data_IF_515605362149
#
_entry.id   IF_515605362149
#
_cell.length_a   1.000
_cell.length_b   1.000
_cell.length_c   1.000
_cell.angle_alpha   90.00
_cell.angle_beta   90.00
_cell.angle_gamma   90.00
#
_symmetry.space_group_name_H-M   'P 1'
#
loop_
_entity.id
_entity.type
_entity.pdbx_description
1 polymer ?
#
# COMPACT_ATOMS: atom_id res chain seq x y z
N UNK A 1 27.08 22.66 22.68
CA UNK A 1 25.41 22.10 22.09
C UNK A 1 24.39 23.18 21.62
N UNK A 2 24.56 23.20 20.34
CA UNK A 2 23.96 24.56 19.50
C UNK A 2 22.55 23.96 19.30
N UNK A 3 21.49 24.97 18.91
CA UNK A 3 20.26 25.25 18.79
C UNK A 3 20.01 24.73 17.60
N UNK A 4 20.94 24.33 16.78
CA UNK A 4 20.83 22.88 15.39
C UNK A 4 20.94 21.61 15.88
N UNK A 5 21.73 20.96 17.32
CA UNK A 5 21.85 20.20 17.56
C UNK A 5 20.03 19.84 18.59
N UNK A 6 19.37 20.94 18.98
CA UNK A 6 18.28 20.48 19.88
C UNK A 6 16.88 20.63 18.79
N UNK A 7 17.28 21.44 17.81
CA UNK A 7 16.11 21.08 16.54
C UNK A 7 16.03 19.78 15.97
N UNK A 8 17.58 19.18 15.87
CA UNK A 8 17.34 18.00 14.83
C UNK A 8 17.04 17.06 15.99
N UNK A 9 17.32 17.11 17.39
CA UNK A 9 16.72 16.28 18.28
C UNK A 9 15.23 16.05 18.43
N UNK A 10 14.59 17.27 18.68
CA UNK A 10 13.18 17.48 18.03
C UNK A 10 12.76 16.59 17.11
N UNK A 11 13.29 17.13 15.99
CA UNK A 11 12.47 16.77 15.09
C UNK A 11 12.53 15.10 14.25
N UNK A 12 13.55 14.74 14.82
CA UNK A 12 13.75 12.97 14.88
C UNK A 12 12.09 12.60 15.82
N UNK A 13 11.77 13.42 17.11
CA UNK A 13 10.89 13.22 17.75
C UNK A 13 9.23 12.58 16.97
N UNK A 14 9.27 13.25 15.81
CA UNK A 14 8.05 12.80 15.16
C UNK A 14 8.31 12.89 14.04
N UNK A 15 9.35 11.42 13.50
CA UNK A 15 9.65 10.96 12.38
C UNK A 15 8.66 10.33 11.42
N UNK A 16 8.78 10.10 10.23
CA UNK A 16 7.25 9.59 9.29
C UNK A 16 8.23 8.30 8.53
N UNK A 17 7.67 7.42 8.96
CA UNK A 17 8.59 6.18 8.06
C UNK A 17 7.65 5.50 7.21
N UNK A 18 7.98 5.60 6.11
CA UNK A 18 7.63 4.93 4.81
C UNK A 18 7.99 3.70 4.92
N UNK A 19 7.17 2.81 4.85
CA UNK A 19 7.45 1.09 4.60
C UNK A 19 7.62 0.61 2.89
N UNK A 20 8.09 -0.13 3.16
CA UNK A 20 8.64 -0.76 1.63
C UNK A 20 8.70 -2.76 2.11
N UNK A 21 7.53 -3.31 2.39
CA UNK A 21 7.87 -4.67 2.46
C UNK A 21 7.95 -5.19 1.04
N UNK A 22 8.82 -6.01 1.48
CA UNK A 22 9.55 -7.47 0.46
C UNK A 22 8.56 -8.55 0.67
N UNK A 23 8.10 -8.74 -0.41
CA UNK A 23 6.99 -9.92 -0.38
C UNK A 23 7.73 -11.08 0.48
N UNK A 24 6.85 -11.41 0.90
CA UNK A 24 7.48 -12.71 2.23
C UNK A 24 7.92 -12.53 3.89
N UNK A 25 8.02 -10.96 3.76
CA UNK A 25 8.63 -9.88 5.15
C UNK A 25 7.57 -9.55 5.93
N UNK A 26 6.83 -10.38 5.98
CA UNK A 26 5.29 -9.40 7.07
C UNK A 26 5.57 -9.31 8.15
N UNK A 27 6.23 -10.62 8.92
CA UNK A 27 6.73 -10.45 10.12
C UNK A 27 7.93 -9.12 10.62
N UNK A 28 8.72 -8.97 9.77
CA UNK A 28 9.16 -7.69 9.66
C UNK A 28 8.55 -6.37 9.82
N UNK A 29 7.60 -6.51 8.28
CA UNK A 29 6.91 -5.30 8.60
C UNK A 29 6.40 -5.04 10.08
N UNK A 30 5.33 -5.51 10.30
CA UNK A 30 4.55 -5.15 11.72
C UNK A 30 5.27 -4.93 12.79
N UNK A 31 6.48 -6.12 12.99
CA UNK A 31 7.57 -5.48 14.19
C UNK A 31 8.36 -4.01 13.92
N UNK A 32 8.25 -3.43 12.44
CA UNK A 32 9.05 -2.29 11.86
C UNK A 32 7.66 -1.50 12.61
N UNK A 33 6.33 -1.65 11.97
CA UNK A 33 5.08 -0.84 12.50
C UNK A 33 5.20 -0.46 14.00
N UNK A 34 5.01 -1.67 14.59
CA UNK A 34 5.18 -1.37 16.17
C UNK A 34 6.15 -0.85 16.47
N UNK A 35 7.38 -1.04 16.36
CA UNK A 35 8.95 -0.16 16.77
C UNK A 35 8.16 1.33 16.39
N UNK A 36 8.11 1.61 15.49
CA UNK A 36 7.37 2.92 15.21
C UNK A 36 6.69 3.60 15.76
N UNK A 37 5.52 3.45 16.15
CA UNK A 37 4.80 3.41 16.74
C UNK A 37 4.65 3.69 18.22
N UNK A 38 5.54 2.45 18.74
CA UNK A 38 6.09 2.69 20.20
C UNK A 38 6.72 3.84 20.49
N UNK A 39 7.89 4.23 19.68
CA UNK A 39 8.20 5.04 19.57
C UNK A 39 7.68 7.31 19.68
N UNK A 40 6.53 6.79 19.43
CA UNK A 40 5.47 7.76 19.06
C UNK A 40 6.07 8.51 17.76
N UNK A 41 6.65 7.55 16.76
CA UNK A 41 6.95 8.26 15.27
C UNK A 41 5.53 7.96 14.66
N UNK A 42 5.72 8.11 13.44
CA UNK A 42 4.34 7.76 12.46
C UNK A 42 3.99 7.20 11.63
N UNK A 43 3.68 6.38 11.11
CA UNK A 43 3.66 5.72 9.18
C UNK A 43 3.30 7.10 8.04
N UNK A 44 4.26 6.92 7.41
CA UNK A 44 3.94 7.56 6.29
C UNK A 44 3.22 7.20 5.30
N UNK A 45 2.17 7.30 4.45
CA UNK A 45 1.36 7.21 3.52
C UNK A 45 1.90 7.37 2.14
N UNK A 46 2.61 8.52 2.17
CA UNK A 46 3.48 8.92 0.68
C UNK A 46 4.98 8.77 0.78
N UNK A 47 5.89 9.06 -0.13
CA UNK A 47 6.55 9.89 -0.31
C UNK A 47 7.48 11.14 0.32
N UNK A 48 6.47 12.07 -0.13
CA UNK A 48 6.68 13.42 0.47
C UNK A 48 6.54 13.86 1.67
N UNK A 49 5.91 13.25 2.14
CA UNK A 49 5.97 13.15 4.06
C UNK A 49 6.57 11.93 4.66
N UNK A 50 7.76 11.52 4.44
CA UNK A 50 8.49 10.43 4.52
C UNK A 50 9.76 11.00 5.06
N UNK A 51 10.86 10.93 6.20
CA UNK A 51 11.74 11.25 6.48
C UNK A 51 12.85 10.09 6.59
N UNK A 52 11.70 8.83 6.69
CA UNK A 52 12.66 7.45 6.53
C UNK A 52 11.83 6.51 5.69
N UNK A 53 12.60 6.00 4.53
CA UNK A 53 12.30 4.87 4.05
C UNK A 53 12.70 3.75 4.83
N UNK A 54 11.73 2.78 5.28
CA UNK A 54 12.23 1.85 5.90
C UNK A 54 11.68 0.15 4.75
N UNK A 55 12.84 -0.92 4.32
CA UNK A 55 12.66 -1.40 3.25
C UNK A 55 12.59 -2.75 4.25
N UNK A 56 11.67 -3.92 4.54
CA UNK A 56 11.53 -5.29 5.40
C UNK A 56 11.59 -6.07 4.49
N UNK A 57 13.29 -6.83 4.78
CA UNK A 57 13.29 -8.16 3.56
C UNK A 57 14.37 -7.53 2.81
N UNK A 58 15.50 -8.74 2.38
CA UNK A 58 16.37 -8.60 1.30
C UNK A 58 15.92 -7.90 -0.18
N UNK A 59 16.34 -6.67 -0.07
CA UNK A 59 15.90 -6.15 -1.87
C UNK A 59 16.16 -6.69 -2.84
N UNK A 60 15.46 -7.74 -3.65
CA UNK A 60 16.09 -8.01 -4.76
C UNK A 60 15.76 -7.64 -5.99
N UNK A 61 16.38 -7.44 -7.07
CA UNK A 61 16.66 -6.92 -8.17
C UNK A 61 15.38 -5.93 -8.53
N UNK A 62 14.33 -6.88 -8.66
CA UNK A 62 12.91 -6.18 -9.14
C UNK A 62 12.46 -4.97 -8.44
N UNK A 63 12.78 -5.15 -6.79
CA UNK A 63 12.16 -4.14 -6.03
C UNK A 63 13.48 -2.79 -6.21
N UNK A 64 14.84 -2.90 -6.76
CA UNK A 64 15.78 -1.97 -6.83
C UNK A 64 14.98 -0.74 -7.00
N UNK A 65 14.69 -0.64 -8.78
CA UNK A 65 14.26 0.70 -9.39
C UNK A 65 13.20 1.18 -8.51
N UNK A 66 11.82 0.17 -8.29
CA UNK A 66 10.68 1.16 -7.33
C UNK A 66 11.94 2.18 -6.63
N UNK A 67 12.49 1.34 -5.30
CA UNK A 67 12.70 1.93 -3.79
C UNK A 67 13.81 2.91 -4.25
N UNK A 68 14.85 2.76 -5.26
CA UNK A 68 15.27 3.97 -5.77
C UNK A 68 14.21 5.19 -6.12
N UNK A 69 13.20 5.11 -6.93
CA UNK A 69 12.04 5.93 -7.57
C UNK A 69 11.19 6.72 -6.10
N UNK A 70 11.23 5.73 -4.91
CA UNK A 70 10.46 6.38 -3.61
C UNK A 70 11.45 7.39 -2.88
N UNK A 71 13.28 6.73 -2.70
CA UNK A 71 13.90 7.41 -1.89
C UNK A 71 14.19 9.04 -2.57
N UNK A 72 14.21 8.72 -3.78
CA UNK A 72 14.69 9.80 -4.82
C UNK A 72 13.25 11.30 -4.32
N UNK A 73 11.84 10.62 -4.09
CA UNK A 73 10.73 11.67 -4.23
C UNK A 73 10.87 12.09 -2.29
N UNK A 74 11.70 11.39 -1.58
CA UNK A 74 11.88 11.78 -0.09
C UNK A 74 11.86 13.11 0.00
N UNK A 75 11.15 14.49 0.54
CA UNK A 75 12.29 14.92 1.53
C UNK A 75 13.91 14.92 1.89
N UNK A 76 14.32 16.36 2.28
CA UNK A 76 15.37 16.34 3.58
C UNK A 76 15.22 16.85 4.70
N UNK A 77 15.35 16.76 5.27
CA UNK A 77 16.31 15.61 6.11
C UNK A 77 15.76 14.15 5.75
N UNK A 78 16.32 12.81 5.54
CA UNK A 78 16.41 11.64 5.08
C UNK A 78 17.23 10.18 5.16
N UNK A 79 16.42 9.18 5.83
CA UNK A 79 17.01 8.03 6.14
C UNK A 79 16.94 7.13 5.21
N UNK A 80 18.08 6.31 5.09
CA UNK A 80 17.10 4.43 4.24
C UNK A 80 17.73 3.87 4.91
N UNK A 81 16.55 2.62 5.58
CA UNK A 81 17.27 1.58 6.10
C UNK A 81 16.44 0.06 5.79
N UNK A 82 17.34 -0.57 5.46
CA UNK A 82 17.03 -2.07 5.36
C UNK A 82 16.96 -3.15 6.75
N UNK A 83 15.73 -3.75 7.01
CA UNK A 83 15.43 -4.83 7.65
C UNK A 83 15.22 -6.11 7.59
N UNK A 84 16.36 -6.77 7.86
CA UNK A 84 16.06 -8.21 7.75
C UNK A 84 15.35 -8.90 8.18
N UNK A 85 15.05 -8.71 9.52
CA UNK A 85 14.63 -9.58 10.86
C UNK A 85 13.77 -8.88 11.41
N UNK A 86 12.84 -9.18 12.18
CA UNK A 86 12.24 -8.43 13.60
C UNK A 86 13.03 -8.54 14.35
N UNK A 87 14.42 -9.22 14.70
CA UNK A 87 15.11 -8.81 15.70
C UNK A 87 16.54 -7.79 14.88
N UNK A 88 16.35 -7.06 14.08
CA UNK A 88 17.24 -6.20 13.96
C UNK A 88 16.50 -4.84 13.39
N UNK A 89 15.03 -5.01 13.71
CA UNK A 89 14.25 -3.71 13.98
C UNK A 89 14.87 -2.49 14.98
N UNK A 90 14.97 -2.89 15.89
CA UNK A 90 15.58 -1.47 16.89
C UNK A 90 16.75 -0.80 16.53
N UNK A 91 17.48 -1.72 16.02
CA UNK A 91 19.20 -1.42 15.72
C UNK A 91 18.96 -0.36 14.50
N UNK A 92 18.15 -0.78 13.66
CA UNK A 92 17.79 -0.31 12.17
C UNK A 92 17.35 0.84 12.43
N UNK A 93 16.26 1.14 13.26
CA UNK A 93 15.59 2.38 13.22
C UNK A 93 16.60 3.25 14.47
N UNK A 94 17.55 2.76 15.30
CA UNK A 94 18.31 3.60 15.65
C UNK A 94 19.15 4.28 15.11
N UNK A 95 20.11 3.58 14.21
CA UNK A 95 20.44 4.18 12.92
C UNK A 95 20.20 5.09 11.87
N UNK A 96 18.68 4.65 11.15
CA UNK A 96 17.89 5.73 11.15
C UNK A 96 17.70 7.10 11.91
N UNK A 97 17.58 7.07 13.24
CA UNK A 97 17.24 8.30 13.88
C UNK A 97 18.85 9.18 14.27
N UNK A 98 19.91 8.05 14.12
CA UNK A 98 21.10 8.75 13.83
C UNK A 98 21.81 9.52 12.79
N UNK A 99 21.24 8.68 11.74
CA UNK A 99 21.52 9.50 9.91
C UNK A 99 20.80 10.67 9.99
N UNK A 100 19.27 10.56 10.75
CA UNK A 100 18.53 11.96 10.13
C UNK A 100 19.22 13.16 11.42
N UNK A 101 19.72 12.88 12.81
CA UNK A 101 20.96 14.03 13.43
C UNK A 101 21.82 14.61 12.30
N UNK A 102 22.55 13.79 11.72
CA UNK A 102 23.70 14.24 10.94
C UNK A 102 23.90 14.86 9.70
N UNK A 103 23.52 16.26 10.18
CA UNK A 103 23.76 16.91 9.46
C UNK A 103 24.40 17.71 8.54
N UNK A 104 26.17 16.88 8.43
CA UNK A 104 26.91 16.81 7.78
C UNK A 104 26.51 16.24 6.61
N UNK A 105 26.42 14.59 6.64
CA UNK A 105 25.46 13.72 5.76
C UNK A 105 24.45 14.66 4.87
N UNK A 106 23.54 15.16 6.07
CA UNK A 106 21.88 15.27 5.36
C UNK A 106 22.85 16.89 4.06
N UNK A 107 23.42 17.39 4.55
CA UNK A 107 23.98 18.55 3.89
C UNK A 107 24.83 18.19 2.51
N UNK A 108 25.48 17.15 2.17
CA UNK A 108 25.85 16.37 1.14
C UNK A 108 24.75 15.81 0.25
N UNK A 109 23.81 14.80 0.85
CA UNK A 109 23.00 14.16 0.53
C UNK A 109 21.75 15.44 -0.05
N UNK A 110 21.65 16.79 0.42
CA UNK A 110 21.30 17.67 -0.13
C UNK A 110 21.99 18.30 -1.13
N UNK A 111 23.33 18.51 -1.68
CA UNK A 111 23.84 19.04 -2.66
C UNK A 111 23.53 18.29 -3.93
N UNK A 112 24.14 16.24 -3.34
CA UNK A 112 23.89 15.48 -4.49
C UNK A 112 23.05 15.37 -5.53
N UNK A 113 21.37 16.12 -4.76
CA UNK A 113 20.23 16.24 -5.42
C UNK A 113 20.48 16.88 -7.04
N UNK A 114 19.69 15.99 -8.06
CA UNK A 114 19.28 16.56 -8.96
C UNK A 114 18.20 17.60 -9.03
N UNK A 115 18.46 19.15 -9.35
CA UNK A 115 18.02 20.26 -9.21
C UNK A 115 16.26 19.91 -10.08
N UNK A 116 16.33 19.29 -10.70
CA UNK A 116 14.87 18.74 -11.19
C UNK A 116 13.80 18.32 -10.61
N UNK A 117 14.19 17.76 -9.21
CA UNK A 117 13.07 17.23 -7.95
C UNK A 117 12.51 18.17 -7.30
N UNK A 118 13.15 19.66 -7.39
CA UNK A 118 12.34 20.77 -6.83
C UNK A 118 11.63 21.95 -7.93
N UNK A 119 11.28 21.37 -9.11
CA UNK A 119 10.13 21.88 -9.16
C UNK A 119 8.71 21.51 -9.57
N UNK A 120 7.79 22.37 -8.69
CA UNK A 120 6.41 22.40 -9.02
C UNK A 120 6.81 23.36 -10.05
N UNK A 121 6.19 22.85 -11.81
CA UNK A 121 5.88 23.58 -13.01
C UNK A 121 4.61 24.63 -12.11
N UNK A 122 5.17 25.95 -12.07
CA UNK A 122 4.76 27.17 -11.90
C UNK A 122 4.93 28.08 -13.00
N UNK A 123 4.84 27.40 -14.49
CA UNK A 123 4.64 28.55 -15.39
C UNK A 123 4.19 29.90 -15.27
N UNK A 124 4.27 30.84 -14.21
CA UNK A 124 4.07 32.17 -14.54
C UNK A 124 4.73 33.11 -15.68
N UNK A 125 4.19 32.80 -16.54
CA UNK A 125 4.51 33.77 -17.93
C UNK A 125 3.55 34.66 -17.73
N UNK A 126 3.99 35.35 -16.98
CA UNK A 126 3.36 37.17 -16.67
C UNK A 126 2.92 37.51 -17.88
N UNK A 127 1.23 37.64 -17.78
CA UNK A 127 1.26 38.04 -19.70
C UNK A 127 0.42 39.54 -19.03
N UNK A 128 1.34 40.57 -19.64
CA UNK A 128 1.16 41.91 -19.39
C UNK A 128 1.89 42.81 -19.95
N UNK A 129 2.46 43.24 -20.79
CA UNK A 129 2.58 44.25 -21.29
C UNK A 129 2.37 44.61 -22.78
N UNK A 130 1.16 44.89 -23.01
CA UNK A 130 0.78 45.50 -24.36
C UNK A 130 1.60 46.46 -24.66
N UNK A 131 2.76 46.81 -25.92
CA UNK A 131 2.68 47.31 -26.64
C UNK A 131 2.79 47.22 -28.34
N UNK A 132 1.98 47.57 -28.93
CA UNK A 132 1.49 47.37 -30.44
C UNK A 132 2.82 47.49 -31.42
N UNK A 133 2.88 46.18 -32.27
CA UNK A 133 3.10 46.47 -33.75
C UNK A 133 2.82 45.31 -34.66
N UNK A 134 2.19 46.11 -35.68
CA UNK A 134 1.92 45.39 -36.97
C UNK A 134 2.14 44.56 -37.71
N UNK A 135 1.83 43.11 -38.32
CA UNK A 135 1.55 42.83 -39.58
C UNK A 135 0.30 41.93 -40.33
N UNK A 136 -0.07 42.67 -41.15
CA UNK A 136 -1.28 41.94 -41.71
C UNK A 136 -0.79 40.47 -42.56
N UNK A 137 -1.86 39.63 -42.66
CA UNK A 137 -1.36 38.76 -44.13
C UNK A 137 -1.57 37.35 -43.88
N UNK A 138 -2.81 36.68 -44.64
CA UNK A 138 -3.54 35.67 -44.87
C UNK A 138 -3.11 34.23 -44.50
N UNK A 139 -4.44 33.72 -44.66
CA UNK A 139 -5.00 32.42 -44.93
C UNK A 139 -3.96 30.78 -44.70
N UNK A 140 -4.34 29.69 -43.81
CA UNK A 140 -5.06 28.67 -44.54
C UNK A 140 -5.20 27.70 -43.22
N UNK A 141 -6.28 26.60 -43.85
CA UNK A 141 -6.56 25.34 -43.56
C UNK A 141 -6.06 24.65 -42.70
N UNK A 142 -6.47 24.16 -41.83
CA UNK A 142 -6.46 22.60 -41.25
C UNK A 142 -5.12 21.96 -40.83
N UNK A 143 -5.11 22.75 -39.53
CA UNK A 143 -4.23 22.15 -38.84
C UNK A 143 -4.61 21.36 -37.64
N UNK A 144 -4.58 19.97 -37.50
CA UNK A 144 -4.35 19.00 -36.49
C UNK A 144 -3.88 19.87 -35.21
N UNK A 145 -4.79 20.08 -34.37
CA UNK A 145 -4.77 20.84 -33.24
C UNK A 145 -3.75 19.98 -32.07
N UNK A 146 -2.52 19.81 -32.20
CA UNK A 146 -1.52 20.00 -31.18
C UNK A 146 -0.99 20.99 -31.05
N UNK A 147 -1.28 21.43 -29.32
CA UNK A 147 -0.73 22.20 -29.04
C UNK A 147 0.69 22.19 -28.88
N UNK A 148 1.60 22.84 -29.40
CA UNK A 148 3.27 22.66 -28.65
C UNK A 148 3.74 21.17 -29.19
N UNK A 149 2.97 20.66 -30.42
CA UNK A 149 3.80 19.32 -31.06
C UNK A 149 3.56 18.04 -30.00
N UNK A 150 3.13 18.28 -28.87
CA UNK A 150 3.16 17.54 -27.98
C UNK A 150 2.05 16.06 -28.53
N UNK A 151 2.00 14.92 -28.88
CA UNK A 151 1.16 13.93 -29.42
C UNK A 151 -0.15 14.11 -27.96
N UNK A 152 -1.75 14.19 -28.48
CA UNK A 152 -2.55 13.73 -27.60
C UNK A 152 -2.73 12.72 -27.54
N UNK A 153 -3.20 12.33 -26.18
CA UNK A 153 -3.52 11.00 -25.58
C UNK A 153 -4.41 10.54 -26.83
N UNK A 154 -4.11 9.16 -27.05
CA UNK A 154 -5.24 8.45 -27.78
C UNK A 154 -6.08 8.10 -27.34
N UNK A 155 -7.83 8.24 -27.70
CA UNK A 155 -8.57 7.58 -27.63
C UNK A 155 -8.99 6.72 -27.17
N UNK A 156 -10.06 5.86 -26.35
CA UNK A 156 -10.27 4.35 -26.64
C UNK A 156 -11.56 4.51 -27.22
N UNK A 157 -12.41 2.69 -27.59
CA UNK A 157 -13.30 2.59 -28.14
C UNK A 157 -14.31 2.80 -27.08
N UNK A 158 -15.75 3.20 -27.70
CA UNK A 158 -16.53 4.12 -27.02
C UNK A 158 -17.20 3.16 -26.29
N UNK A 159 -17.61 3.78 -25.07
CA UNK A 159 -18.74 3.20 -23.98
C UNK A 159 -20.57 3.21 -23.70
N UNK A 160 -20.12 4.93 -24.41
CA UNK A 160 -21.28 5.80 -24.13
C UNK A 160 -21.96 7.41 -24.72
N UNK A 161 -21.00 6.79 -26.16
CA UNK A 161 -21.57 7.95 -27.67
C UNK A 161 -19.56 8.38 -27.12
N UNK A 162 -18.92 8.51 -26.22
CA UNK A 162 -18.10 9.64 -25.93
C UNK A 162 -16.65 8.81 -25.78
N UNK A 163 -15.67 9.81 -26.92
CA UNK A 163 -14.37 9.40 -27.10
C UNK A 163 -13.42 10.10 -25.89
N UNK A 164 -13.11 8.87 -24.61
CA UNK A 164 -12.08 9.70 -23.18
C UNK A 164 -10.58 9.33 -23.99
N UNK A 165 -9.84 10.05 -23.32
CA UNK A 165 -8.27 9.96 -23.84
C UNK A 165 -7.92 8.94 -21.93
N UNK A 166 -7.33 7.92 -22.94
CA UNK A 166 -6.97 7.36 -22.18
C UNK A 166 -5.55 7.55 -21.27
N UNK A 167 -5.79 6.72 -19.73
CA UNK A 167 -4.54 7.21 -19.12
C UNK A 167 -3.59 6.34 -18.49
N UNK A 168 -2.83 6.08 -18.41
CA UNK A 168 -2.01 4.68 -17.36
C UNK A 168 -1.76 5.30 -16.24
N UNK A 169 -2.11 4.58 -14.92
CA UNK A 169 -1.82 4.91 -13.70
C UNK A 169 -1.28 3.37 -13.34
N UNK A 170 -0.22 2.93 -12.73
CA UNK A 170 0.47 2.23 -12.03
C UNK A 170 0.05 2.42 -10.38
N UNK A 171 -0.39 1.14 -9.86
CA UNK A 171 -0.23 1.01 -7.95
C UNK A 171 0.76 -0.16 -7.39
N UNK A 172 1.44 0.69 -7.06
CA UNK A 172 2.19 -0.64 -6.11
C UNK A 172 3.69 -0.54 -6.85
N UNK A 173 4.81 -1.35 -6.51
CA UNK A 173 4.73 -2.27 -5.61
C UNK A 173 4.70 -2.12 -4.28
N UNK A 174 4.89 -0.80 -3.83
CA UNK A 174 5.16 -0.23 -2.18
C UNK A 174 4.01 1.14 -2.68
N UNK A 175 3.05 0.84 -2.06
CA UNK A 175 2.33 1.52 -1.56
C UNK A 175 1.17 1.71 -0.78
N UNK A 176 0.75 3.05 0.45
CA UNK A 176 0.33 2.76 1.68
C UNK A 176 -1.05 1.84 1.75
N UNK A 177 -1.11 1.02 2.45
CA UNK A 177 -2.71 0.02 2.78
C UNK A 177 -2.37 -0.76 1.16
N UNK A 178 -1.33 -1.24 0.37
CA UNK A 178 -1.31 -2.04 -0.79
C UNK A 178 -0.60 -3.38 -0.36
N UNK A 179 -1.35 -4.86 -0.82
CA UNK A 179 -0.68 -5.69 -0.92
C UNK A 179 0.92 -5.79 -1.60
N UNK A 180 2.46 -6.36 -0.60
CA UNK A 180 3.33 -6.47 -0.65
C UNK A 180 3.79 -7.25 -2.07
N UNK A 181 4.44 -6.21 -3.27
CA UNK A 181 4.89 -6.65 -4.36
C UNK A 181 3.71 -6.26 -5.23
N UNK A 182 2.84 -6.32 -5.29
CA UNK A 182 1.26 -6.44 -6.02
C UNK A 182 1.84 -5.19 -7.01
N UNK A 183 1.65 -5.35 -8.52
CA UNK A 183 1.66 -4.43 -8.76
C UNK A 183 0.44 -4.00 -9.88
N UNK A 184 -0.85 -3.38 -9.61
CA UNK A 184 -1.56 -3.01 -10.73
C UNK A 184 -1.34 -1.92 -11.39
N UNK A 185 -1.27 -2.25 -12.94
CA UNK A 185 -1.48 -1.40 -14.01
C UNK A 185 -2.52 -1.29 -14.56
N UNK A 186 -3.56 0.13 -14.54
CA UNK A 186 -4.32 0.22 -14.99
C UNK A 186 -4.42 1.22 -16.33
N UNK A 187 -5.50 1.01 -17.15
CA UNK A 187 -5.45 2.31 -18.27
C UNK A 187 -6.94 2.45 -17.92
N UNK A 188 -7.14 3.46 -17.62
CA UNK A 188 -7.93 5.01 -16.92
C UNK A 188 -8.97 5.16 -18.25
N UNK A 189 -10.20 5.36 -18.13
CA UNK A 189 -11.08 6.19 -19.39
C UNK A 189 -11.42 7.06 -18.51
N UNK A 190 -11.39 8.37 -18.51
CA UNK A 190 -11.70 9.34 -16.91
C UNK A 190 -11.37 8.83 -16.14
N UNK A 191 -12.01 8.36 -14.41
CA UNK A 191 -11.90 7.93 -13.56
C UNK A 191 -11.67 6.28 -13.15
N UNK A 192 -12.61 5.86 -14.19
CA UNK A 192 -12.76 4.59 -14.25
C UNK A 192 -11.59 3.43 -14.70
N UNK A 193 -10.92 2.32 -14.11
CA UNK A 193 -10.76 1.20 -14.72
C UNK A 193 -11.41 0.41 -16.00
N UNK A 194 -10.96 0.80 -16.91
CA UNK A 194 -11.39 0.46 -18.61
C UNK A 194 -10.72 -0.59 -18.85
N UNK A 195 -9.44 -0.76 -17.90
CA UNK A 195 -8.86 -2.03 -18.47
C UNK A 195 -7.44 -2.31 -17.38
N UNK A 196 -7.22 -3.54 -16.92
CA UNK A 196 -6.05 -3.60 -15.92
C UNK A 196 -5.21 -4.95 -15.82
N UNK A 197 -4.36 -4.75 -15.65
CA UNK A 197 -3.32 -6.26 -15.65
C UNK A 197 -2.09 -6.23 -14.02
N UNK A 198 -1.91 -7.46 -13.21
CA UNK A 198 -1.58 -7.54 -12.11
C UNK A 198 -0.23 -8.77 -12.81
N UNK A 199 0.89 -7.73 -11.96
CA UNK A 199 2.08 -8.37 -11.50
C UNK A 199 2.56 -8.86 -10.03
N UNK A 200 3.23 -9.64 -10.07
CA UNK A 200 3.76 -9.45 -8.76
C UNK A 200 5.35 -9.47 -9.04
N UNK A 201 5.94 -8.46 -7.81
CA UNK A 201 7.39 -8.05 -7.63
C UNK A 201 7.90 -8.44 -6.66
N UNK A 202 9.24 -9.57 -6.94
CA UNK A 202 10.25 -9.62 -5.97
C UNK A 202 9.04 -10.93 -4.64
N UNK A 203 9.05 -11.56 -5.65
CA UNK A 203 8.38 -13.27 -5.01
C UNK A 203 9.57 -13.84 -4.69
N UNK A 204 10.24 -13.48 -3.60
CA UNK A 204 11.49 -14.55 -2.61
C UNK A 204 11.09 -15.78 -2.90
N UNK A 205 12.75 -16.63 -3.22
CA UNK A 205 12.39 -17.63 -3.09
C UNK A 205 11.95 -18.32 -2.15
N UNK A 206 10.99 -19.38 -1.79
CA UNK A 206 11.09 -19.95 -0.74
C UNK A 206 11.71 -20.07 0.57
N UNK A 207 12.02 -19.18 1.72
CA UNK A 207 12.79 -19.19 2.29
C UNK A 207 13.19 -20.48 3.21
N UNK A 208 13.84 -21.52 3.18
CA UNK A 208 14.24 -22.76 3.24
C UNK A 208 13.36 -23.03 4.97
N UNK A 209 12.69 -24.16 4.82
CA UNK A 209 11.24 -24.37 5.38
C UNK A 209 11.68 -23.92 6.67
N UNK A 210 11.27 -22.40 7.47
CA UNK A 210 11.28 -22.60 8.74
C UNK A 210 10.21 -23.32 9.86
N UNK A 211 10.77 -23.86 10.66
CA UNK A 211 10.64 -25.12 11.51
C UNK A 211 9.18 -24.85 11.58
N UNK A 212 8.29 -25.97 11.22
CA UNK A 212 6.31 -26.02 11.36
C UNK A 212 5.75 -25.40 12.74
N UNK A 213 5.34 -23.82 12.75
CA UNK A 213 4.58 -23.60 13.19
C UNK A 213 3.53 -24.16 14.69
N UNK A 214 4.11 -24.33 15.59
CA UNK A 214 2.94 -24.73 16.80
C UNK A 214 2.29 -23.97 16.31
N UNK A 215 0.63 -25.27 16.35
CA UNK A 215 -0.63 -25.11 16.11
C UNK A 215 -1.35 -23.85 16.25
N UNK A 216 -0.72 -23.54 17.61
CA UNK A 216 -1.21 -21.85 18.44
C UNK A 216 -0.22 -20.95 17.91
N UNK A 217 0.79 -21.36 17.01
CA UNK A 217 1.61 -19.68 16.65
C UNK A 217 1.23 -19.43 15.68
N UNK A 218 0.26 -20.86 14.55
CA UNK A 218 -0.23 -20.74 13.49
C UNK A 218 -1.27 -20.42 13.29
N UNK A 219 -2.30 -20.47 14.32
CA UNK A 219 -3.62 -19.31 14.53
C UNK A 219 -3.41 -17.85 14.88
N UNK A 220 -2.51 -17.53 15.95
CA UNK A 220 -1.95 -16.14 16.48
C UNK A 220 -2.10 -15.90 15.03
N UNK A 221 -1.04 -16.26 14.08
CA UNK A 221 -0.39 -16.11 12.44
C UNK A 221 -1.28 -15.46 11.75
N UNK A 222 -2.40 -16.32 12.15
CA UNK A 222 -4.43 -16.61 11.08
C UNK A 222 -4.36 -15.00 10.97
N UNK A 223 -5.01 -14.95 12.72
CA UNK A 223 -5.65 -14.19 13.28
C UNK A 223 -5.14 -12.66 12.71
N UNK A 224 -3.81 -12.75 13.35
CA UNK A 224 -3.47 -11.14 13.20
C UNK A 224 -3.13 -10.73 11.77
N UNK A 225 -2.74 -11.75 10.62
CA UNK A 225 -3.03 -11.47 9.20
C UNK A 225 -4.20 -10.67 9.07
N UNK A 226 -5.37 -11.20 9.40
CA UNK A 226 -6.82 -10.45 9.11
C UNK A 226 -6.68 -9.63 9.61
N UNK A 227 -5.90 -9.45 11.18
CA UNK A 227 -5.91 -8.30 11.81
C UNK A 227 -5.51 -6.77 11.19
N UNK A 228 -4.76 -7.29 10.21
CA UNK A 228 -3.83 -6.63 9.41
C UNK A 228 -4.52 -6.28 8.42
N UNK A 229 -4.98 -7.61 7.62
CA UNK A 229 -5.67 -6.56 6.27
C UNK A 229 -6.82 -5.76 6.63
N UNK A 230 -7.61 -6.00 7.88
CA UNK A 230 -8.70 -5.21 8.56
C UNK A 230 -8.25 -3.48 8.43
N UNK A 231 -6.76 -3.72 9.29
CA UNK A 231 -6.43 -2.42 9.48
C UNK A 231 -6.12 -1.47 7.75
N UNK A 232 -5.37 -2.25 7.33
CA UNK A 232 -5.33 -1.81 5.62
C UNK A 232 -6.59 -1.23 5.15
N UNK A 233 -7.72 -1.95 4.98
CA UNK A 233 -9.26 -2.06 4.79
C UNK A 233 -9.69 -0.24 5.73
N UNK A 234 -9.90 -0.17 6.81
CA UNK A 234 -10.27 0.65 7.41
C UNK A 234 -9.60 1.67 7.47
N UNK A 235 -7.86 2.02 7.09
CA UNK A 235 -7.34 2.86 6.93
C UNK A 235 -7.43 3.89 5.57
N UNK A 236 -7.96 2.66 4.55
CA UNK A 236 -8.14 3.46 2.59
C UNK A 236 -9.88 3.83 3.27
N UNK A 237 -10.36 3.31 4.03
CA UNK A 237 -11.89 3.58 4.18
C UNK A 237 -11.93 5.22 4.96
N UNK A 238 -11.01 5.56 5.69
CA UNK A 238 -10.69 6.66 6.41
C UNK A 238 -11.08 6.79 8.33
N UNK A 239 -11.06 5.46 8.66
CA UNK A 239 -11.25 5.08 9.91
C UNK A 239 -9.98 5.05 10.77
N UNK A 240 -9.21 5.99 11.43
CA UNK A 240 -7.91 6.06 11.79
C UNK A 240 -8.20 5.15 12.85
N UNK A 241 -8.96 5.39 13.85
CA UNK A 241 -9.24 4.60 15.65
C UNK A 241 -9.27 3.53 15.04
N UNK A 242 -10.29 2.48 14.03
CA UNK A 242 -10.18 1.70 13.73
C UNK A 242 -9.21 0.33 13.60
N UNK A 243 -8.64 1.31 12.58
CA UNK A 243 -7.34 1.23 11.94
C UNK A 243 -6.02 0.79 13.91
N UNK A 244 -5.71 1.69 14.16
CA UNK A 244 -5.30 1.57 15.25
C UNK A 244 -5.99 0.14 16.16
N UNK A 245 -6.51 0.20 16.33
CA UNK A 245 -7.52 -0.69 17.18
C UNK A 245 -7.17 -2.53 17.06
N UNK A 246 -6.85 -1.93 15.22
CA UNK A 246 -6.95 -4.09 14.36
C UNK A 246 -5.26 -3.47 14.20
N UNK A 247 -4.34 -2.67 14.22
CA UNK A 247 -2.99 -2.68 14.43
C UNK A 247 -2.51 -3.31 16.01
N UNK A 248 -3.25 -2.95 17.30
CA UNK A 248 -3.23 -3.03 18.50
C UNK A 248 -3.59 -4.59 18.63
N UNK A 249 -4.95 -5.07 18.47
CA UNK A 249 -4.99 -6.41 18.26
C UNK A 249 -3.87 -7.48 18.01
N UNK A 250 -3.70 -7.15 16.13
CA UNK A 250 -2.55 -7.78 15.75
C UNK A 250 -1.24 -8.13 16.68
N UNK A 251 -0.66 -6.34 17.11
CA UNK A 251 0.59 -6.53 17.58
C UNK A 251 0.50 -7.57 18.89
N UNK A 252 -0.73 -7.25 19.85
CA UNK A 252 -1.06 -8.49 20.81
C UNK A 252 -0.93 -9.64 20.30
N UNK A 253 -1.68 -9.58 19.24
CA UNK A 253 -1.46 -11.50 18.80
C UNK A 253 -0.02 -11.97 18.64
N UNK A 254 0.78 -11.62 18.18
CA UNK A 254 2.25 -11.60 17.70
C UNK A 254 3.12 -11.35 18.85
N UNK A 255 2.97 -10.49 20.03
CA UNK A 255 4.25 -9.72 20.76
C UNK A 255 3.92 -10.46 22.09
N UNK A 256 2.71 -11.23 22.60
CA UNK A 256 2.36 -10.88 23.73
C UNK A 256 2.13 -12.25 23.94
N UNK A 257 2.41 -13.45 25.20
CA UNK A 257 2.04 -14.44 25.35
C UNK A 257 0.56 -14.82 25.59
N UNK A 258 -0.12 -14.38 26.17
CA UNK A 258 -1.89 -14.18 26.22
C UNK A 258 -2.68 -14.31 25.19
N UNK A 259 -3.63 -14.76 25.14
CA UNK A 259 -4.66 -14.94 24.30
C UNK A 259 -5.90 -14.25 25.27
N UNK A 260 -5.83 -14.26 26.17
CA UNK A 260 -7.71 -13.74 26.38
C UNK A 260 -7.77 -12.52 26.33
N UNK A 261 -6.90 -11.68 26.68
CA UNK A 261 -7.14 -10.33 26.45
C UNK A 261 -7.25 -9.89 24.22
N UNK A 262 -6.31 -9.95 23.52
CA UNK A 262 -6.36 -10.03 22.11
C UNK A 262 -7.69 -10.39 21.73
N UNK A 263 -8.05 -11.55 21.78
CA UNK A 263 -9.86 -12.22 21.81
C UNK A 263 -10.69 -11.02 21.91
N UNK A 264 -10.68 -10.90 23.34
CA UNK A 264 -11.91 -9.75 23.74
C UNK A 264 -11.53 -8.36 22.93
N UNK A 265 -10.51 -7.82 22.71
CA UNK A 265 -10.21 -6.55 21.94
C UNK A 265 -10.84 -7.05 20.57
N UNK A 266 -10.45 -8.24 19.92
CA UNK A 266 -11.19 -8.62 18.70
C UNK A 266 -12.60 -8.74 18.57
N UNK A 267 -13.19 -9.36 19.26
CA UNK A 267 -14.83 -9.01 19.49
C UNK A 267 -15.01 -7.98 20.06
N UNK A 268 -14.47 -6.71 20.35
CA UNK A 268 -14.96 -5.35 20.35
C UNK A 268 -14.92 -4.76 19.38
N UNK A 269 -14.02 -4.93 18.77
CA UNK A 269 -13.65 -4.34 17.15
C UNK A 269 -14.56 -4.90 16.19
N UNK A 270 -14.51 -6.34 16.53
CA UNK A 270 -16.08 -6.69 15.22
C UNK A 270 -17.26 -6.12 15.50
N UNK A 271 -17.58 -6.35 17.07
CA UNK A 271 -18.64 -5.08 17.35
C UNK A 271 -18.66 -3.78 17.10
N UNK A 272 -17.71 -3.19 17.09
CA UNK A 272 -17.74 -1.89 16.22
C UNK A 272 -17.96 -1.69 14.83
N UNK A 273 -17.26 -2.51 14.38
CA UNK A 273 -17.20 -2.66 12.72
C UNK A 273 -19.02 -2.61 12.35
N UNK A 274 -18.65 -3.91 12.85
CA UNK A 274 -20.35 -4.24 12.46
C UNK A 274 -21.92 -3.10 13.14
N UNK A 275 -21.48 -2.86 13.75
CA UNK A 275 -22.42 -1.45 14.17
C UNK A 275 -22.40 -0.35 13.30
N UNK A 276 -21.37 0.15 12.55
CA UNK A 276 -20.91 1.43 12.42
C UNK A 276 -21.82 1.37 11.20
N UNK A 277 -22.64 2.56 11.30
CA UNK A 277 -23.83 2.67 10.14
C UNK A 277 -22.84 3.34 9.04
N UNK A 278 -22.14 4.51 9.43
CA UNK A 278 -21.13 4.86 8.17
C UNK A 278 -20.28 4.26 7.44
N UNK A 279 -19.80 2.90 8.28
CA UNK A 279 -18.87 2.59 7.42
C UNK A 279 -19.67 1.20 6.69
N UNK A 280 -21.19 0.85 6.75
CA UNK A 280 -21.77 0.52 6.39
C UNK A 280 -22.65 1.15 5.06
N UNK A 281 -22.60 2.52 4.83
CA UNK A 281 -22.74 3.33 3.99
C UNK A 281 -21.89 3.35 2.50
N UNK A 282 -20.83 3.57 3.20
CA UNK A 282 -19.48 4.11 2.44
C UNK A 282 -18.95 2.08 1.98
N UNK A 283 -18.91 1.18 2.17
CA UNK A 283 -18.76 -0.10 2.01
C UNK A 283 -19.80 -0.86 0.82
N UNK A 284 -20.80 -0.45 1.07
CA UNK A 284 -22.23 -1.47 0.69
C UNK A 284 -22.21 -0.90 -0.60
N UNK A 285 -22.34 -2.38 -1.62
CA UNK A 285 -21.90 -2.22 -3.02
C UNK A 285 -21.08 -2.13 -3.70
N UNK A 286 -20.04 -2.12 -2.72
CA UNK A 286 -18.77 -2.19 -3.69
C UNK A 286 -18.52 -3.19 -4.23
N UNK A 287 -17.85 -3.26 -5.01
CA UNK A 287 -17.08 -4.84 -5.89
C UNK A 287 -17.71 -6.16 -5.19
N UNK A 288 -19.26 -6.21 -5.83
CA UNK A 288 -20.39 -7.20 -5.40
C UNK A 288 -19.45 -8.35 -5.95
N UNK A 289 -19.60 -9.13 -5.21
CA UNK A 289 -18.97 -10.96 -5.82
C UNK A 289 -20.23 -11.65 -5.44
N UNK A 290 -20.35 -12.52 -6.62
CA UNK A 290 -21.62 -13.57 -6.25
C UNK A 290 -20.83 -14.91 -6.45
N UNK A 291 -22.10 -15.81 -6.46
CA UNK A 291 -21.32 -17.55 -6.48
C UNK A 291 -20.78 -17.71 -7.70
N UNK A 292 -20.96 -17.59 -8.89
CA UNK A 292 -20.76 -17.51 -10.40
C UNK A 292 -19.97 -16.66 -10.56
N UNK A 293 -19.70 -15.36 -10.31
CA UNK A 293 -18.23 -14.90 -10.44
C UNK A 293 -17.59 -15.63 -9.78
N UNK A 294 -17.59 -15.69 -7.83
CA UNK A 294 -16.37 -16.77 -7.08
C UNK A 294 -15.82 -17.38 -8.57
N UNK A 295 -16.67 -18.45 -8.90
CA UNK A 295 -16.73 -19.75 -9.16
C UNK A 295 -15.85 -19.72 -11.03
N UNK A 296 -16.11 -18.21 -11.26
CA UNK A 296 -15.82 -18.11 -12.69
C UNK A 296 -14.14 -17.51 -12.43
N UNK A 297 -13.71 -17.01 -11.46
CA UNK A 297 -12.43 -16.66 -11.19
C UNK A 297 -11.64 -17.58 -10.14
N UNK A 298 -12.37 -18.73 -9.93
CA UNK A 298 -11.24 -19.23 -8.90
C UNK A 298 -11.43 -18.93 -7.73
N UNK A 299 -11.98 -17.93 -6.98
CA UNK A 299 -12.40 -17.15 -5.31
C UNK A 299 -12.84 -17.96 -4.89
N UNK A 300 -12.23 -18.04 -2.99
CA UNK A 300 -12.83 -18.32 -2.51
C UNK A 300 -14.43 -17.99 -1.92
N UNK A 301 -15.23 -18.90 -1.40
CA UNK A 301 -16.55 -18.16 -1.08
C UNK A 301 -16.59 -17.65 0.06
N UNK A 302 -15.65 -17.91 1.05
CA UNK A 302 -15.02 -16.27 1.51
C UNK A 302 -15.43 -14.99 1.46
N UNK A 303 -14.85 -14.67 -0.09
CA UNK A 303 -15.17 -13.69 -0.80
C UNK A 303 -16.35 -13.10 -1.18
N UNK A 304 -17.51 -13.75 -0.81
CA UNK A 304 -19.05 -13.44 -1.26
C UNK A 304 -19.19 -12.19 -0.90
N UNK A 305 -20.10 -11.52 -1.53
CA UNK A 305 -20.87 -10.14 -1.33
C UNK A 305 -20.39 -9.05 -1.59
N UNK A 306 -19.97 -7.43 -1.40
CA UNK A 306 -19.27 -6.41 -1.48
C UNK A 306 -18.32 -6.29 -0.62
N UNK A 307 -17.58 -5.06 -0.64
CA UNK A 307 -16.50 -4.70 0.45
C UNK A 307 -16.56 -5.30 1.96
N UNK A 308 -18.40 -4.73 2.90
CA UNK A 308 -18.50 -4.63 3.86
C UNK A 308 -18.32 -6.36 4.00
N UNK A 309 -19.30 -7.00 2.97
CA UNK A 309 -19.48 -8.25 3.72
C UNK A 309 -17.71 -9.26 4.16
N UNK A 310 -17.05 -8.98 2.82
CA UNK A 310 -15.83 -9.30 3.22
C UNK A 310 -14.71 -8.70 4.27
N UNK A 311 -15.16 -7.56 4.78
CA UNK A 311 -14.39 -7.25 6.01
C UNK A 311 -15.23 -7.58 6.86
N UNK A 312 -16.20 -8.36 6.82
CA UNK A 312 -17.00 -8.82 8.60
C UNK A 312 -16.55 -10.40 8.40
N UNK A 313 -16.42 -10.54 7.42
CA UNK A 313 -15.90 -12.39 7.31
C UNK A 313 -14.74 -12.51 7.31
N UNK A 314 -13.18 -11.19 7.23
CA UNK A 314 -12.17 -11.17 7.40
C UNK A 314 -12.48 -11.66 9.43
N UNK A 315 -13.01 -10.54 9.83
CA UNK A 315 -13.20 -10.30 11.15
C UNK A 315 -13.79 -12.09 11.99
N UNK A 316 -14.78 -12.31 11.29
CA UNK A 316 -15.64 -13.45 12.02
C UNK A 316 -14.25 -14.73 12.11
N UNK A 317 -13.74 -14.73 10.46
CA UNK A 317 -12.63 -15.81 10.52
C UNK A 317 -11.43 -15.79 11.43
N UNK A 318 -11.28 -14.30 11.99
CA UNK A 318 -10.12 -14.26 13.27
C UNK A 318 -10.10 -14.33 14.18
N UNK A 319 -11.58 -14.37 14.58
CA UNK A 319 -12.08 -14.37 15.60
C UNK A 319 -12.42 -16.37 16.04
N UNK A 320 -13.16 -16.52 15.18
CA UNK A 320 -13.79 -18.17 14.62
C UNK A 320 -12.00 -19.13 15.00
N UNK A 321 -11.16 -18.85 14.21
CA UNK A 321 -10.04 -19.35 14.29
C UNK A 321 -9.69 -19.49 15.58
N UNK A 322 -9.61 -18.34 16.03
CA UNK A 322 -8.67 -18.53 18.18
C UNK A 322 -10.02 -19.39 18.60
N UNK A 323 -11.28 -18.69 18.50
CA UNK A 323 -12.31 -19.61 19.70
C UNK A 323 -12.29 -21.24 19.28
N UNK A 324 -12.30 -21.81 17.66
CA UNK A 324 -12.26 -23.15 17.70
C UNK A 324 -11.01 -23.81 17.79
N UNK A 325 -10.15 -23.09 17.99
CA UNK A 325 -8.33 -23.60 17.94
C UNK A 325 -8.33 -24.44 17.07
N UNK A 326 -8.91 -23.81 15.91
CA UNK A 326 -8.76 -24.63 14.33
C UNK A 326 -8.32 -23.83 13.16
N UNK A 327 -7.45 -23.60 12.61
CA UNK A 327 -7.00 -23.08 11.17
C UNK A 327 -8.40 -23.60 10.27
N UNK A 328 -9.32 -22.46 9.66
CA UNK A 328 -9.65 -22.83 8.55
C UNK A 328 -9.17 -23.45 7.57
N UNK A 329 -9.07 -25.18 6.94
CA UNK A 329 -8.43 -25.54 6.03
C UNK A 329 -7.64 -24.39 5.10
N UNK A 330 -6.34 -24.62 4.38
CA UNK A 330 -5.38 -23.97 3.87
C UNK A 330 -6.34 -23.44 2.68
N UNK A 331 -6.54 -22.22 2.86
CA UNK A 331 -7.27 -21.38 1.81
C UNK A 331 -6.58 -21.52 0.44
N UNK A 332 -7.73 -21.91 -0.69
CA UNK A 332 -6.83 -21.42 -1.64
C UNK A 332 -6.37 -19.80 -1.71
N UNK A 333 -5.52 -19.76 -2.10
CA UNK A 333 -5.16 -18.30 -2.31
C UNK A 333 -5.29 -17.39 -3.50
N UNK A 334 -6.06 -16.41 -2.95
CA UNK A 334 -6.38 -15.75 -4.53
C UNK A 334 -5.58 -15.82 -5.40
N UNK A 335 -5.74 -15.94 -6.53
CA UNK A 335 -5.73 -15.81 -7.71
C UNK A 335 -4.70 -14.30 -7.94
N UNK A 336 -3.67 -13.89 -8.07
CA UNK A 336 -3.80 -12.64 -8.36
C UNK A 336 -4.08 -11.92 -9.94
N UNK A 337 -4.12 -12.97 -10.52
CA UNK A 337 -5.02 -12.86 -12.47
C UNK A 337 -6.52 -12.68 -11.63
N UNK A 338 -7.31 -12.78 -10.82
CA UNK A 338 -8.36 -12.41 -10.86
C UNK A 338 -8.67 -11.17 -10.60
N UNK A 339 -8.05 -10.24 -9.75
CA UNK A 339 -7.96 -8.94 -9.57
C UNK A 339 -8.24 -7.76 -10.58
N UNK A 340 -7.63 -8.13 -11.86
CA UNK A 340 -8.14 -7.06 -12.97
C UNK A 340 -9.71 -7.37 -13.32
N UNK A 341 -9.94 -8.10 -13.12
CA UNK A 341 -11.25 -8.62 -13.79
C UNK A 341 -12.43 -7.95 -12.26
N UNK A 342 -11.77 -8.06 -11.09
CA UNK A 342 -12.67 -7.44 -10.04
C UNK A 342 -12.51 -5.89 -9.68
N UNK A 343 -11.90 -5.40 -10.23
CA UNK A 343 -11.32 -4.18 -9.80
C UNK A 343 -12.05 -3.24 -11.33
N UNK A 344 -11.84 -4.03 -13.17
CA UNK A 344 -12.39 -3.35 -13.66
C UNK A 344 -14.01 -2.54 -13.62
N UNK A 345 -14.08 -1.48 -14.11
CA UNK A 345 -15.25 -0.68 -14.11
C UNK A 345 -15.77 0.34 -12.86
N UNK A 346 -14.58 0.10 -11.66
CA UNK A 346 -14.67 0.54 -10.97
C UNK A 346 -13.46 2.05 -10.84
N UNK A 347 -13.78 3.15 -10.02
CA UNK A 347 -12.66 4.30 -9.83
C UNK A 347 -11.40 3.47 -9.03
N UNK A 348 -10.40 4.19 -9.11
CA UNK A 348 -9.11 3.81 -8.60
C UNK A 348 -9.24 3.81 -6.67
N UNK A 349 -10.17 4.44 -6.10
CA UNK A 349 -10.30 4.41 -4.67
C UNK A 349 -11.24 3.68 -4.21
N UNK A 350 -11.81 2.86 -4.91
CA UNK A 350 -12.82 2.10 -5.12
C UNK A 350 -12.00 0.72 -5.33
N UNK A 351 -11.10 0.35 -6.16
CA UNK A 351 -10.73 -0.57 -6.34
C UNK A 351 -9.64 -0.73 -5.75
N UNK A 352 -8.80 -0.04 -4.74
CA UNK A 352 -7.96 0.04 -3.54
C UNK A 352 -8.93 -0.58 -2.16
N UNK A 353 -9.84 -0.07 -2.65
CA UNK A 353 -11.39 -0.70 -1.20
C UNK A 353 -11.19 -2.14 -1.52
N UNK A 354 -11.35 -2.41 -2.69
CA UNK A 354 -11.94 -3.77 -3.22
C UNK A 354 -10.51 -4.88 -3.54
N UNK A 355 -9.42 -4.09 -3.61
CA UNK A 355 -8.30 -5.15 -3.22
C UNK A 355 -7.84 -5.15 -1.70
N UNK A 356 -8.11 -4.25 -1.10
CA UNK A 356 -7.61 -4.56 0.64
C UNK A 356 -8.77 -5.89 0.89
N UNK A 357 -10.02 -5.94 0.58
CA UNK A 357 -10.99 -6.47 1.32
C UNK A 357 -11.03 -8.26 0.81
N UNK A 358 -10.16 -8.52 -0.39
CA UNK A 358 -9.57 -9.67 -0.70
C UNK A 358 -9.03 -10.84 -0.02
N UNK A 359 -8.76 -10.20 1.05
CA UNK A 359 -7.91 -11.00 2.43
C UNK A 359 -6.62 -11.48 1.50
N UNK A 360 -5.78 -11.14 1.23
CA UNK A 360 -4.72 -11.22 0.41
C UNK A 360 -3.22 -11.90 1.33
N UNK A 361 -3.16 -13.26 1.61
CA UNK A 361 -2.16 -13.77 1.54
C UNK A 361 -0.67 -12.98 1.38
N UNK A 362 0.25 -12.53 2.18
CA UNK A 362 1.59 -12.20 1.44
C UNK A 362 2.14 -13.20 0.42
N UNK A 363 2.10 -13.03 -1.07
CA UNK A 363 2.77 -13.59 -1.75
C UNK A 363 4.10 -14.21 -1.42
N UNK A 364 4.38 -15.28 -0.89
CA UNK A 364 5.32 -16.71 -0.73
C UNK A 364 5.44 -17.23 -1.95
N UNK A 365 5.96 -17.20 -2.76
CA UNK A 365 6.42 -17.79 -3.87
C UNK A 365 5.88 -19.52 -3.51
N UNK A 366 4.56 -19.56 -4.52
CA UNK A 366 3.79 -21.15 -4.23
C UNK A 366 5.14 -21.86 -5.02
N UNK A 367 5.61 -23.04 -4.23
CA UNK A 367 6.06 -23.92 -4.29
C UNK A 367 5.18 -24.74 -5.29
N UNK A 368 4.67 -24.94 -6.76
CA UNK A 368 4.00 -25.88 -7.42
C UNK A 368 5.10 -26.92 -7.57
N UNK A 369 5.62 -27.75 -6.63
CA UNK A 369 6.24 -29.06 -6.98
C UNK A 369 5.27 -29.86 -8.12
N UNK A 370 5.40 -29.48 -9.07
CA UNK A 370 4.69 -30.28 -10.00
C UNK A 370 6.20 -31.67 -10.42
N UNK A 371 6.06 -32.75 -9.71
CA UNK A 371 6.42 -34.24 -9.60
C UNK A 371 5.60 -34.57 -10.81
N UNK A 372 6.96 -34.37 -12.41
CA UNK A 372 6.61 -35.60 -13.17
C UNK A 372 7.30 -37.05 -12.82
#
# INVERSE_FOLDING_TARGET
MGLTDALARAAVRHARVLLAEVPGHWTTRVAVERQVLVRGWRLARSPAEADILAVCGPSGPDLRRPLARLWEQLPGPRARVEVDSPQAVLVALEAAAANLRDTAAQRVDSRDRPADSQRPDAGHARPGDRAHADHEGTGHAGMALAPAGIPLAAGGPDRDGLDLDRSHLRLGPVLAYWPAGLVLRCTLQGDVIADAETTLVGAAEPAVAAAEPDGLDDLRRFAARRCDNVASLLGLAGWDDATTRARRVRDALLFTAGLDQPVEELDRLRRRVGRSWLLRWSLRRLGPLDAPELARHGLPATLSGDVRDRLLAMLDRAAGSLADRRRPGRPRGVPIEAIPDVVRGWDIATARLIVASLDLDPFAATAEVSHV
#
